data_IF_638931273338
#
_entry.id   IF_638931273338
#
_cell.length_a   1.000
_cell.length_b   1.000
_cell.length_c   1.000
_cell.angle_alpha   90.00
_cell.angle_beta   90.00
_cell.angle_gamma   90.00
#
_symmetry.space_group_name_H-M   'P 1'
#
loop_
_entity.id
_entity.type
_entity.pdbx_description
1 polymer ?
#
# COMPACT_ATOMS: atom_id res chain seq x y z
N UNK A 1 -3.84 -81.85 60.62
CA UNK A 1 -5.41 -81.74 60.04
C UNK A 1 -4.94 -80.16 59.11
N UNK A 2 -5.42 -79.86 58.19
CA UNK A 2 -4.97 -78.47 57.21
C UNK A 2 -5.14 -76.81 58.34
N UNK A 3 -4.34 -75.94 57.67
CA UNK A 3 -4.35 -75.08 56.38
C UNK A 3 -3.46 -73.53 56.41
N UNK A 4 -2.96 -74.02 55.30
CA UNK A 4 -2.42 -72.76 54.28
C UNK A 4 -2.92 -71.38 55.53
N UNK A 5 -1.77 -70.53 54.37
CA UNK A 5 -1.77 -69.28 54.61
C UNK A 5 -0.27 -67.68 53.92
N UNK A 6 -0.34 -67.99 53.08
CA UNK A 6 0.24 -67.13 52.40
C UNK A 6 1.78 -66.19 52.55
N UNK A 7 2.98 -66.39 52.03
CA UNK A 7 4.21 -65.27 51.93
C UNK A 7 3.88 -64.56 51.21
N UNK A 8 4.06 -62.74 51.93
CA UNK A 8 4.13 -62.02 51.49
C UNK A 8 5.23 -61.08 51.38
N UNK A 9 6.31 -61.47 50.50
CA UNK A 9 7.18 -60.71 50.19
C UNK A 9 6.92 -58.87 49.58
N UNK A 10 7.21 -57.89 50.16
CA UNK A 10 7.79 -56.77 49.39
C UNK A 10 8.38 -55.62 49.85
N UNK A 11 9.45 -55.04 49.34
CA UNK A 11 10.03 -53.35 49.81
C UNK A 11 10.75 -53.05 50.79
N UNK A 12 11.92 -53.47 50.93
CA UNK A 12 13.04 -52.87 51.70
C UNK A 12 13.28 -50.91 51.14
N UNK A 13 13.79 -50.26 52.18
CA UNK A 13 13.14 -49.09 51.66
C UNK A 13 13.94 -48.70 50.70
N UNK A 14 13.19 -47.77 49.53
CA UNK A 14 14.26 -46.76 48.40
C UNK A 14 14.83 -45.37 49.65
N UNK A 15 16.41 -46.01 49.62
CA UNK A 15 17.28 -44.54 50.14
C UNK A 15 16.82 -44.03 49.22
N UNK A 16 16.46 -42.39 49.50
CA UNK A 16 16.52 -41.22 47.90
C UNK A 16 18.46 -41.19 47.84
N UNK A 17 18.17 -41.71 46.46
CA UNK A 17 19.42 -41.04 45.87
C UNK A 17 19.07 -39.66 45.45
N UNK A 18 20.28 -38.61 46.14
CA UNK A 18 20.59 -37.57 46.25
C UNK A 18 20.85 -37.51 45.06
N UNK A 19 20.70 -36.58 43.95
CA UNK A 19 21.03 -36.27 43.06
C UNK A 19 22.32 -34.85 42.92
N UNK A 20 23.08 -34.80 42.01
CA UNK A 20 24.08 -33.92 42.36
C UNK A 20 23.35 -32.45 41.92
N UNK A 21 23.57 -31.26 42.51
CA UNK A 21 22.93 -30.02 42.32
C UNK A 21 23.33 -29.46 40.61
N UNK A 22 22.20 -29.07 40.03
CA UNK A 22 22.26 -28.66 38.53
C UNK A 22 22.96 -27.43 38.74
N UNK A 23 23.71 -27.30 38.19
CA UNK A 23 24.52 -25.97 37.50
C UNK A 23 24.00 -25.40 37.26
N UNK A 24 24.20 -23.83 37.83
CA UNK A 24 23.14 -22.58 37.62
C UNK A 24 23.30 -22.59 36.01
N UNK A 25 21.94 -22.19 35.34
CA UNK A 25 21.71 -22.08 34.05
C UNK A 25 21.89 -20.88 33.48
N UNK A 26 22.42 -20.17 32.52
CA UNK A 26 22.58 -18.47 32.57
C UNK A 26 20.89 -18.29 32.29
N UNK A 27 20.59 -16.95 32.80
CA UNK A 27 19.29 -16.20 32.68
C UNK A 27 19.76 -15.98 31.80
N UNK A 28 18.94 -16.05 30.42
CA UNK A 28 19.23 -15.11 29.18
C UNK A 28 18.20 -14.04 29.63
N UNK A 29 19.01 -12.62 29.84
CA UNK A 29 17.68 -11.58 30.12
C UNK A 29 17.06 -11.50 29.06
N UNK A 30 16.04 -10.91 29.01
CA UNK A 30 15.13 -10.59 27.80
C UNK A 30 15.77 -9.54 27.16
N UNK A 31 16.18 -9.78 25.98
CA UNK A 31 16.24 -8.58 25.28
C UNK A 31 15.13 -7.66 24.92
N UNK A 32 15.48 -6.82 25.13
CA UNK A 32 14.12 -5.48 24.91
C UNK A 32 14.35 -5.25 23.29
N UNK A 33 12.82 -5.38 22.75
CA UNK A 33 12.95 -5.11 21.25
C UNK A 33 13.58 -3.83 21.38
N UNK A 34 14.25 -3.89 19.77
CA UNK A 34 14.51 -2.72 19.19
C UNK A 34 13.54 -1.67 19.63
N UNK A 35 13.53 -0.22 19.97
CA UNK A 35 12.49 0.33 20.07
C UNK A 35 12.12 0.90 18.49
N UNK A 36 10.87 0.73 18.65
CA UNK A 36 10.32 0.83 16.53
C UNK A 36 11.00 1.53 15.56
N UNK A 37 11.19 2.62 16.22
CA UNK A 37 11.69 3.73 15.41
C UNK A 37 13.42 3.21 14.90
N UNK A 38 13.90 2.38 15.19
CA UNK A 38 15.23 1.95 15.24
C UNK A 38 15.54 0.58 13.92
N UNK A 39 13.97 0.52 13.90
CA UNK A 39 13.86 -0.73 12.85
C UNK A 39 13.65 0.22 10.78
N UNK A 40 13.88 -1.27 10.27
CA UNK A 40 13.83 -0.09 8.98
C UNK A 40 12.45 0.21 8.40
N UNK A 41 11.42 -0.08 8.77
CA UNK A 41 10.27 0.64 8.46
C UNK A 41 9.83 1.78 9.29
N UNK A 42 10.46 1.32 10.88
CA UNK A 42 10.59 2.79 12.00
C UNK A 42 11.23 3.96 11.53
N UNK A 43 12.00 3.87 10.66
CA UNK A 43 12.80 4.88 10.11
C UNK A 43 11.92 5.78 9.27
N UNK A 44 11.02 5.06 8.27
CA UNK A 44 10.42 5.16 7.05
C UNK A 44 9.62 6.56 8.03
N UNK A 45 8.81 6.08 8.86
CA UNK A 45 7.42 6.81 9.37
C UNK A 45 8.42 7.76 9.99
N UNK A 46 9.45 7.93 10.63
CA UNK A 46 9.82 8.81 11.21
C UNK A 46 10.90 10.54 10.29
N UNK A 47 10.48 9.75 8.98
CA UNK A 47 11.16 10.60 7.73
C UNK A 47 10.00 11.34 7.14
N UNK A 48 9.13 10.89 7.47
CA UNK A 48 7.64 11.37 6.79
C UNK A 48 7.08 12.11 7.57
N UNK A 49 7.18 11.80 8.96
CA UNK A 49 6.31 13.13 10.13
C UNK A 49 8.12 13.74 10.12
N UNK A 50 9.08 13.96 10.34
CA UNK A 50 10.07 14.98 10.36
C UNK A 50 10.02 15.70 8.70
N UNK A 51 9.72 15.15 7.76
CA UNK A 51 8.95 16.06 6.40
C UNK A 51 7.79 17.02 6.80
N UNK A 52 7.00 16.63 7.26
CA UNK A 52 5.54 16.80 7.53
C UNK A 52 5.61 18.10 8.21
N UNK A 53 6.42 17.63 9.28
CA UNK A 53 6.90 18.93 10.51
C UNK A 53 7.71 20.50 10.08
N UNK A 54 8.89 20.00 9.03
CA UNK A 54 9.25 21.42 8.82
C UNK A 54 8.85 21.63 7.50
N UNK A 55 7.71 20.90 6.50
CA UNK A 55 6.69 21.72 5.84
C UNK A 55 5.64 22.62 6.35
N UNK A 56 5.41 22.74 7.46
CA UNK A 56 4.49 23.14 8.55
C UNK A 56 5.08 24.67 8.65
N UNK A 57 6.00 24.28 9.07
CA UNK A 57 6.67 26.27 9.36
C UNK A 57 6.59 26.86 8.93
N UNK A 58 6.64 27.13 7.30
CA UNK A 58 6.68 28.16 6.30
C UNK A 58 4.86 28.54 6.34
N UNK A 59 4.15 27.75 6.33
CA UNK A 59 2.78 28.35 5.62
C UNK A 59 2.05 29.66 6.73
N UNK A 60 2.98 30.27 7.81
CA UNK A 60 2.48 31.24 8.26
C UNK A 60 2.73 33.35 8.25
N UNK A 61 3.51 32.98 6.54
CA UNK A 61 4.41 34.02 6.58
C UNK A 61 3.78 34.53 5.15
N UNK A 62 2.90 33.89 4.62
CA UNK A 62 2.60 34.98 3.12
C UNK A 62 0.75 34.96 2.94
N UNK A 63 1.02 36.12 3.70
CA UNK A 63 -0.76 36.46 3.57
C UNK A 63 -0.75 37.51 2.72
N UNK A 64 -0.39 37.89 1.93
CA UNK A 64 -0.91 39.16 0.42
C UNK A 64 0.14 39.09 -0.93
N UNK A 65 -0.44 37.60 -1.28
CA UNK A 65 -0.40 37.89 -2.72
C UNK A 65 -1.64 37.58 -3.50
N UNK A 66 -1.78 38.73 -4.59
CA UNK A 66 -2.40 38.77 -5.35
C UNK A 66 -3.33 37.46 -6.01
N UNK A 67 -4.24 37.07 -6.04
CA UNK A 67 -5.66 36.40 -6.49
C UNK A 67 -4.80 36.00 -7.78
N UNK A 68 -4.41 36.61 -8.48
CA UNK A 68 -4.01 36.30 -9.85
C UNK A 68 -2.80 35.08 -9.67
N UNK A 69 -2.02 35.07 -8.62
CA UNK A 69 -1.06 34.03 -8.45
C UNK A 69 -1.42 32.79 -7.84
N UNK A 70 -2.83 32.96 -6.75
CA UNK A 70 -3.47 31.57 -6.65
C UNK A 70 -4.01 30.69 -7.51
N UNK A 71 -5.08 31.40 -8.53
CA UNK A 71 -5.65 31.10 -9.36
C UNK A 71 -4.91 30.10 -10.59
N UNK A 72 -3.20 31.00 -11.22
CA UNK A 72 -2.14 30.50 -11.69
C UNK A 72 -1.87 28.79 -11.31
N UNK A 73 -1.64 28.72 -9.71
CA UNK A 73 -1.06 27.77 -9.46
C UNK A 73 -2.04 26.69 -9.43
N UNK A 74 -3.59 26.96 -9.23
CA UNK A 74 -4.68 26.38 -8.95
C UNK A 74 -5.05 25.58 -10.95
N UNK A 75 -4.62 26.03 -11.44
CA UNK A 75 -4.97 25.96 -13.18
C UNK A 75 -3.72 24.88 -13.48
N UNK A 76 -2.11 25.27 -13.21
CA UNK A 76 -1.43 24.68 -13.26
C UNK A 76 -0.87 23.17 -12.44
N UNK A 77 -2.01 23.00 -11.35
CA UNK A 77 -2.12 21.92 -10.79
C UNK A 77 -2.67 21.26 -11.17
N UNK A 78 -4.33 21.28 -11.26
CA UNK A 78 -5.35 20.74 -12.25
C UNK A 78 -4.96 20.49 -13.44
N UNK A 79 -4.20 20.72 -14.40
CA UNK A 79 -3.71 20.68 -15.87
C UNK A 79 -2.83 19.33 -15.41
N UNK A 80 -1.73 19.29 -14.33
CA UNK A 80 -0.79 18.04 -14.16
C UNK A 80 -1.75 17.47 -13.67
N UNK A 81 -2.73 17.58 -12.44
CA UNK A 81 -3.62 16.32 -12.25
C UNK A 81 -4.48 15.42 -13.38
N UNK A 82 -4.53 16.50 -14.07
CA UNK A 82 -5.39 15.54 -15.51
C UNK A 82 -4.39 14.68 -16.44
N UNK A 83 -2.84 15.18 -16.45
CA UNK A 83 -2.00 14.76 -17.35
C UNK A 83 -1.82 13.40 -16.73
N UNK A 84 -1.24 13.52 -15.07
CA UNK A 84 -1.07 12.51 -14.38
C UNK A 84 -2.17 11.31 -14.34
N UNK A 85 -3.46 11.52 -15.29
CA UNK A 85 -4.39 10.62 -14.77
C UNK A 85 -4.44 10.13 -16.09
N UNK A 86 -4.41 10.65 -17.09
CA UNK A 86 -3.78 10.37 -18.41
C UNK A 86 -3.13 9.07 -18.22
N UNK A 87 -1.87 9.23 -17.50
CA UNK A 87 -0.90 7.96 -17.69
C UNK A 87 -1.24 7.27 -16.89
N UNK A 88 -2.17 7.31 -16.06
CA UNK A 88 -2.53 6.53 -14.57
C UNK A 88 -3.41 5.52 -15.53
N UNK A 89 -4.24 5.69 -16.73
CA UNK A 89 -5.55 5.19 -17.10
C UNK A 89 -4.29 4.47 -18.32
N UNK A 90 -3.12 4.52 -18.76
CA UNK A 90 -2.17 3.55 -19.45
C UNK A 90 -2.09 2.74 -18.86
N UNK A 91 -1.04 3.11 -17.62
CA UNK A 91 -0.40 2.00 -16.88
C UNK A 91 -1.36 0.84 -16.11
N UNK A 92 -2.54 1.21 -15.54
CA UNK A 92 -3.71 0.39 -15.13
C UNK A 92 -3.91 -1.02 -15.00
N UNK A 93 -3.96 -1.26 -16.87
CA UNK A 93 -4.18 -2.18 -17.61
C UNK A 93 -2.84 -3.41 -17.01
N UNK A 94 -1.60 -2.91 -17.27
CA UNK A 94 -0.38 -3.64 -17.17
C UNK A 94 -0.92 -3.87 -15.45
N UNK A 95 -0.25 -3.14 -14.55
CA UNK A 95 -0.40 -2.79 -12.98
C UNK A 95 -1.74 -4.05 -12.09
N UNK A 96 -3.09 -3.67 -12.82
CA UNK A 96 -3.96 -4.63 -12.39
C UNK A 96 -3.60 -5.91 -12.74
N UNK A 97 -3.25 -6.11 -13.99
CA UNK A 97 -3.14 -8.01 -14.72
C UNK A 97 -1.71 -8.33 -13.98
N UNK A 98 -1.00 -7.52 -13.57
CA UNK A 98 -0.10 -8.29 -12.64
C UNK A 98 -0.50 -8.47 -10.91
N UNK A 99 -1.92 -8.16 -10.58
CA UNK A 99 -2.13 -8.31 -9.65
C UNK A 99 -2.86 -9.87 -9.63
N UNK A 100 -3.04 -10.45 -10.81
CA UNK A 100 -3.25 -11.43 -11.27
C UNK A 100 -2.23 -12.86 -11.47
N UNK A 101 -1.24 -12.24 -11.64
CA UNK A 101 0.04 -12.96 -11.77
C UNK A 101 0.07 -14.45 -11.01
N UNK A 102 0.17 -15.52 -11.42
CA UNK A 102 0.36 -16.69 -10.85
C UNK A 102 1.55 -16.65 -9.40
N UNK A 103 1.07 -17.45 -8.36
CA UNK A 103 2.27 -17.34 -7.46
C UNK A 103 3.29 -18.54 -7.45
N UNK A 104 2.75 -19.34 -8.60
CA UNK A 104 3.91 -20.57 -8.92
C UNK A 104 3.83 -20.69 -10.12
N UNK A 105 5.20 -21.31 -10.75
CA UNK A 105 5.31 -21.62 -12.38
C UNK A 105 5.78 -23.13 -12.63
N UNK A 106 4.90 -23.69 -12.05
CA UNK A 106 4.98 -25.33 -12.30
C UNK A 106 4.90 -26.25 -13.82
N UNK A 107 4.34 -25.35 -14.88
CA UNK A 107 4.07 -25.86 -15.83
C UNK A 107 4.48 -24.96 -17.21
N UNK A 108 4.98 -25.62 -17.91
CA UNK A 108 5.66 -24.98 -19.22
C UNK A 108 4.92 -23.89 -19.74
N UNK A 109 3.39 -24.52 -20.28
CA UNK A 109 2.55 -23.55 -20.40
C UNK A 109 2.26 -22.11 -19.88
N UNK A 110 2.19 -22.30 -18.20
CA UNK A 110 2.38 -20.98 -17.28
C UNK A 110 3.21 -20.13 -17.63
N UNK A 111 4.27 -21.01 -17.79
CA UNK A 111 6.36 -20.11 -17.59
C UNK A 111 5.75 -19.10 -19.07
N UNK A 112 5.47 -20.33 -20.13
CA UNK A 112 4.94 -19.15 -21.25
C UNK A 112 4.45 -17.97 -21.68
N UNK A 113 3.01 -18.63 -20.51
CA UNK A 113 1.36 -17.22 -20.50
C UNK A 113 2.80 -16.05 -19.65
N UNK A 114 3.23 -16.46 -18.75
CA UNK A 114 3.67 -15.26 -17.84
C UNK A 114 4.68 -14.97 -18.50
N UNK A 115 5.62 -15.76 -19.36
CA UNK A 115 6.20 -14.82 -19.96
C UNK A 115 5.76 -13.56 -20.96
N UNK A 116 4.71 -14.41 -21.74
CA UNK A 116 4.29 -13.31 -22.68
C UNK A 116 3.27 -11.94 -22.58
N UNK A 117 2.90 -12.23 -20.81
CA UNK A 117 2.12 -11.46 -20.28
C UNK A 117 2.77 -10.25 -20.05
N UNK A 118 4.24 -10.84 -19.53
CA UNK A 118 5.28 -10.17 -18.79
C UNK A 118 5.88 -8.90 -19.31
N UNK A 119 6.42 -9.41 -20.97
CA UNK A 119 6.62 -8.70 -21.95
C UNK A 119 5.62 -7.25 -22.06
N UNK A 120 4.12 -7.35 -22.45
CA UNK A 120 3.57 -6.88 -22.52
C UNK A 120 3.45 -5.99 -21.42
N UNK A 121 3.49 -6.48 -19.95
CA UNK A 121 3.28 -5.42 -18.90
C UNK A 121 4.60 -4.19 -19.38
N UNK A 122 6.01 -4.92 -19.13
CA UNK A 122 6.83 -4.44 -19.05
C UNK A 122 7.27 -3.21 -20.35
N UNK A 123 6.58 -3.07 -21.76
CA UNK A 123 6.16 -2.40 -22.98
C UNK A 123 5.39 -1.30 -22.59
N UNK A 124 4.08 -1.67 -21.42
CA UNK A 124 3.07 -0.87 -21.31
C UNK A 124 3.56 0.07 -20.10
N UNK A 125 4.03 -0.20 -19.19
CA UNK A 125 4.60 0.83 -18.14
C UNK A 125 6.04 1.41 -18.89
N UNK A 126 6.97 0.98 -19.79
CA UNK A 126 8.16 1.69 -20.24
C UNK A 126 7.52 3.15 -20.77
N UNK A 127 6.25 2.45 -21.81
CA UNK A 127 5.23 4.09 -22.56
C UNK A 127 4.78 4.80 -21.33
N UNK A 128 3.97 4.15 -20.42
CA UNK A 128 3.59 5.25 -19.51
C UNK A 128 4.30 6.21 -18.40
N UNK A 129 5.89 5.22 -18.09
CA UNK A 129 6.68 5.61 -17.41
C UNK A 129 7.69 6.81 -18.80
N UNK A 130 8.02 6.87 -19.79
CA UNK A 130 8.20 7.51 -20.78
C UNK A 130 7.40 8.87 -21.03
N UNK A 131 5.71 9.10 -20.42
CA UNK A 131 4.75 9.65 -20.42
C UNK A 131 4.75 10.31 -19.52
N UNK A 132 4.85 9.90 -18.31
CA UNK A 132 4.70 10.44 -17.17
C UNK A 132 6.62 11.44 -17.42
N UNK A 133 7.35 11.02 -17.57
CA UNK A 133 8.60 11.67 -17.58
C UNK A 133 8.46 13.01 -18.58
N UNK A 134 7.59 13.02 -19.07
CA UNK A 134 7.39 14.49 -20.53
C UNK A 134 5.87 15.39 -19.59
N UNK A 135 5.31 14.99 -18.68
CA UNK A 135 4.71 15.88 -17.92
C UNK A 135 5.36 16.92 -17.19
N UNK A 136 4.66 18.06 -17.35
CA UNK A 136 5.58 19.17 -16.75
C UNK A 136 4.82 19.90 -15.60
N UNK A 137 5.67 19.39 -14.43
CA UNK A 137 5.11 19.40 -12.85
C UNK A 137 5.27 20.58 -12.58
N UNK A 138 4.46 21.27 -11.76
CA UNK A 138 4.38 22.87 -11.00
C UNK A 138 5.75 22.64 -10.09
N UNK A 139 6.15 23.84 -9.83
CA UNK A 139 7.06 23.44 -8.43
C UNK A 139 6.26 22.96 -7.54
N UNK A 140 5.48 23.13 -7.03
CA UNK A 140 4.89 22.94 -5.66
C UNK A 140 4.55 21.05 -5.48
N UNK A 141 4.75 20.19 -6.98
CA UNK A 141 4.13 19.20 -7.17
C UNK A 141 5.57 18.30 -7.32
N UNK A 142 6.56 19.06 -7.10
CA UNK A 142 7.44 18.07 -7.53
C UNK A 142 7.87 17.29 -7.00
N UNK A 143 7.50 16.91 -5.59
CA UNK A 143 7.98 15.75 -4.90
C UNK A 143 6.68 14.63 -5.05
N UNK A 144 5.96 15.27 -5.64
CA UNK A 144 4.73 14.20 -5.77
C UNK A 144 5.17 13.56 -7.26
N UNK A 145 5.83 14.63 -7.81
CA UNK A 145 6.06 14.19 -9.16
C UNK A 145 7.33 13.00 -9.39
N UNK A 146 7.94 13.13 -8.80
CA UNK A 146 9.28 12.87 -8.33
C UNK A 146 8.67 11.15 -7.92
N UNK A 147 7.83 10.91 -6.94
CA UNK A 147 7.54 9.63 -6.52
C UNK A 147 6.57 8.87 -7.49
N UNK A 148 5.90 9.65 -8.53
CA UNK A 148 5.08 9.28 -9.39
C UNK A 148 6.28 8.43 -10.57
N UNK A 149 7.32 9.10 -10.70
CA UNK A 149 7.91 8.60 -11.30
C UNK A 149 8.50 7.25 -10.85
N UNK A 150 9.41 7.51 -9.68
CA UNK A 150 9.77 6.37 -9.10
C UNK A 150 9.02 4.90 -8.94
N UNK A 151 7.72 5.61 -8.61
CA UNK A 151 6.39 4.25 -8.61
C UNK A 151 6.62 3.43 -10.31
N UNK A 152 5.80 3.90 -10.88
CA UNK A 152 6.64 3.96 -12.67
C UNK A 152 7.96 2.81 -12.81
N UNK A 153 8.88 3.08 -12.37
CA UNK A 153 10.17 2.55 -12.38
C UNK A 153 9.99 1.07 -11.27
N UNK A 154 9.61 1.06 -10.43
CA UNK A 154 9.42 -0.31 -9.81
C UNK A 154 8.22 -0.94 -9.98
N UNK A 155 7.41 -0.32 -10.96
CA UNK A 155 6.42 -1.45 -11.70
C UNK A 155 7.47 -2.10 -12.40
N UNK A 156 7.96 -1.47 -13.64
CA UNK A 156 8.55 -1.94 -14.71
C UNK A 156 9.61 -2.81 -14.01
N UNK A 157 10.34 -2.44 -12.88
CA UNK A 157 11.43 -3.63 -12.29
C UNK A 157 10.53 -4.88 -12.02
N UNK A 158 9.09 -4.29 -11.76
CA UNK A 158 8.51 -5.89 -11.34
C UNK A 158 8.37 -6.87 -12.56
N UNK A 159 7.72 -6.06 -13.42
CA UNK A 159 7.40 -7.06 -14.75
C UNK A 159 8.71 -7.87 -15.47
N UNK A 160 9.86 -6.89 -15.61
CA UNK A 160 11.12 -7.63 -15.77
C UNK A 160 11.66 -8.65 -14.89
N UNK A 161 10.84 -8.65 -13.24
CA UNK A 161 10.93 -10.00 -12.27
C UNK A 161 10.51 -10.85 -12.56
N UNK A 162 8.88 -10.69 -13.15
CA UNK A 162 8.15 -11.26 -13.77
C UNK A 162 8.46 -12.37 -14.64
N UNK A 163 9.19 -11.52 -15.99
CA UNK A 163 9.72 -12.57 -16.82
C UNK A 163 10.77 -13.08 -16.67
N UNK A 164 11.32 -12.47 -15.65
CA UNK A 164 12.77 -13.79 -15.00
C UNK A 164 12.17 -14.70 -14.53
N UNK A 165 11.23 -14.79 -13.70
CA UNK A 165 10.82 -15.68 -13.47
C UNK A 165 9.71 -16.97 -13.99
N UNK A 166 9.95 -16.84 -15.30
CA UNK A 166 9.12 -17.63 -16.14
C UNK A 166 10.12 -18.18 -16.87
N UNK A 167 11.43 -18.04 -16.47
CA UNK A 167 12.82 -18.92 -17.06
C UNK A 167 13.70 -19.57 -16.58
N UNK A 168 13.46 -19.53 -14.83
CA UNK A 168 13.83 -20.22 -14.15
C UNK A 168 13.13 -21.45 -13.91
N UNK A 169 13.26 -22.11 -13.06
CA UNK A 169 12.67 -23.73 -12.74
C UNK A 169 13.07 -23.76 -11.35
N UNK A 170 11.89 -24.57 -10.88
CA UNK A 170 11.76 -24.78 -9.50
C UNK A 170 11.77 -24.01 -8.60
N UNK A 171 11.79 -24.39 -6.56
CA UNK A 171 11.81 -23.39 -5.99
C UNK A 171 12.35 -21.70 -6.17
N UNK A 172 13.42 -20.97 -7.02
CA UNK A 172 13.61 -20.35 -7.04
C UNK A 172 12.94 -19.36 -8.32
N UNK A 173 11.79 -20.26 -8.57
CA UNK A 173 10.91 -19.32 -9.76
C UNK A 173 9.78 -18.53 -9.07
N UNK A 174 9.62 -19.84 -8.02
CA UNK A 174 8.80 -19.02 -6.86
C UNK A 174 9.40 -17.49 -6.13
N UNK A 175 10.55 -17.88 -5.25
CA UNK A 175 11.09 -16.83 -4.89
C UNK A 175 10.89 -15.53 -5.57
N UNK A 176 11.46 -15.85 -7.19
CA UNK A 176 11.23 -14.84 -7.74
C UNK A 176 9.83 -14.17 -8.09
N UNK A 177 8.85 -15.12 -8.15
CA UNK A 177 7.54 -14.34 -8.46
C UNK A 177 7.41 -13.01 -6.98
N UNK A 178 7.63 -14.03 -6.18
CA UNK A 178 7.23 -13.37 -4.62
C UNK A 178 7.58 -12.20 -4.60
N UNK A 179 8.83 -12.12 -4.96
CA UNK A 179 9.64 -10.88 -4.88
C UNK A 179 9.42 -9.71 -6.14
N UNK A 180 8.91 -10.30 -7.37
CA UNK A 180 8.30 -9.39 -8.32
C UNK A 180 6.87 -8.71 -7.74
N UNK A 181 5.88 -9.67 -7.09
CA UNK A 181 4.91 -8.80 -6.37
C UNK A 181 5.16 -8.30 -5.41
N UNK A 182 6.47 -8.41 -4.67
CA UNK A 182 6.47 -7.76 -3.55
C UNK A 182 6.76 -5.97 -4.44
N UNK A 183 7.54 -6.07 -5.50
CA UNK A 183 7.88 -4.83 -5.84
C UNK A 183 6.52 -4.01 -6.58
N UNK A 184 5.63 -4.71 -7.12
CA UNK A 184 4.24 -4.19 -7.89
C UNK A 184 3.57 -3.77 -6.42
N UNK A 185 3.75 -4.15 -5.07
CA UNK A 185 2.98 -3.61 -4.39
C UNK A 185 4.13 -2.33 -3.19
N UNK A 186 5.22 -2.44 -3.22
CA UNK A 186 5.63 -0.77 -3.01
C UNK A 186 5.98 0.00 -4.21
N UNK A 187 5.65 -0.22 -5.23
CA UNK A 187 5.19 1.10 -6.54
C UNK A 187 3.41 1.26 -6.10
N UNK A 188 3.10 0.38 -5.75
CA UNK A 188 1.49 1.20 -5.22
C UNK A 188 1.51 1.85 -4.36
N UNK A 189 2.07 1.35 -3.22
CA UNK A 189 2.54 2.70 -1.91
C UNK A 189 3.63 3.43 -2.44
N UNK A 190 4.26 3.59 -3.10
CA UNK A 190 4.79 5.30 -3.50
C UNK A 190 3.62 5.82 -4.49
N UNK A 191 3.11 5.45 -5.00
CA UNK A 191 1.76 5.83 -6.04
C UNK A 191 0.99 6.55 -5.23
N UNK A 192 0.60 6.15 -4.15
CA UNK A 192 -0.60 6.13 -3.11
C UNK A 192 0.07 7.11 -2.48
N UNK A 193 1.39 7.64 -1.88
CA UNK A 193 2.26 8.62 -1.02
C UNK A 193 1.89 9.59 -2.40
N UNK A 194 2.36 9.60 -3.57
CA UNK A 194 2.40 10.69 -4.42
C UNK A 194 1.06 11.34 -4.44
N UNK A 195 0.41 10.46 -4.53
CA UNK A 195 -1.57 11.14 -4.42
C UNK A 195 -1.72 12.26 -3.24
N UNK A 196 -1.27 11.55 -2.09
CA UNK A 196 -1.57 12.17 -0.87
C UNK A 196 -0.81 13.40 -0.91
N UNK A 197 0.79 13.50 -1.18
CA UNK A 197 1.33 14.80 -1.37
C UNK A 197 0.68 15.37 -2.74
N UNK A 198 0.29 15.52 -3.51
CA UNK A 198 -0.97 16.04 -4.45
C UNK A 198 -1.78 16.09 -4.00
N UNK A 199 -2.80 15.80 -3.40
CA UNK A 199 -3.91 16.34 -2.88
C UNK A 199 -3.66 17.39 -1.54
N UNK A 200 -2.47 17.19 -0.81
CA UNK A 200 -2.41 18.09 0.03
C UNK A 200 -2.04 19.58 -0.69
N UNK A 201 -0.83 19.82 -1.96
CA UNK A 201 -0.94 20.47 -2.54
C UNK A 201 -2.43 21.46 -3.22
N UNK A 202 -2.79 20.44 -3.56
CA UNK A 202 -4.15 21.00 -4.46
C UNK A 202 -5.33 21.72 -3.15
N UNK A 203 -5.36 21.16 -2.36
CA UNK A 203 -5.76 21.73 -0.90
C UNK A 203 -5.24 23.15 -0.65
N UNK A 204 -4.36 23.47 -0.67
CA UNK A 204 -3.80 24.35 -0.52
C UNK A 204 -4.30 25.71 -1.13
N UNK A 205 -4.79 25.63 -2.43
CA UNK A 205 -5.43 26.25 -3.34
C UNK A 205 -6.84 25.97 -3.71
N UNK A 206 -7.55 25.45 -2.68
CA UNK A 206 -8.88 25.27 -2.78
C UNK A 206 -9.45 24.10 -3.55
N UNK A 207 -8.52 23.63 -4.30
CA UNK A 207 -9.13 22.44 -5.01
C UNK A 207 -9.53 20.89 -4.65
N UNK A 208 -10.39 20.33 -4.99
CA UNK A 208 -10.49 18.94 -4.35
C UNK A 208 -9.60 18.13 -4.72
N UNK A 209 -9.47 16.56 -3.43
CA UNK A 209 -8.86 15.56 -3.99
C UNK A 209 -8.53 15.20 -5.69
N UNK A 210 -8.00 14.97 -5.35
CA UNK A 210 -7.38 14.68 -6.90
C UNK A 210 -8.13 13.13 -7.95
N UNK A 211 -8.49 12.35 -6.81
CA UNK A 211 -9.50 11.14 -7.15
C UNK A 211 -8.31 9.87 -7.64
N UNK A 212 -6.78 10.56 -7.70
CA UNK A 212 -5.79 9.71 -8.00
C UNK A 212 -5.71 7.96 -7.14
N UNK A 213 -5.78 6.89 -7.31
CA UNK A 213 -5.42 5.79 -7.15
C UNK A 213 -4.44 4.89 -7.46
N UNK A 214 -3.57 4.04 -6.63
CA UNK A 214 -2.65 3.24 -7.04
C UNK A 214 -2.90 2.36 -8.58
N UNK A 215 -2.17 2.39 -9.40
CA UNK A 215 -2.68 1.44 -10.91
C UNK A 215 -3.04 0.50 -10.73
N UNK A 216 -2.69 -0.51 -9.15
CA UNK A 216 -3.54 -2.00 -9.23
C UNK A 216 -4.70 -1.64 -8.24
N UNK A 217 -5.76 -1.11 -8.94
CA UNK A 217 -6.61 -0.66 -8.01
C UNK A 217 -7.67 0.15 -9.02
N UNK A 218 -9.10 -0.43 -8.43
CA UNK A 218 -10.03 -0.29 -9.29
C UNK A 218 -9.96 1.52 -9.14
N UNK A 219 -10.62 2.59 -10.23
CA UNK A 219 -10.48 3.69 -10.20
C UNK A 219 -11.82 3.98 -8.42
N UNK A 220 -11.60 4.69 -7.44
CA UNK A 220 -12.47 5.14 -6.87
C UNK A 220 -13.70 5.76 -7.50
N UNK A 221 -14.66 5.17 -6.89
CA UNK A 221 -16.40 5.43 -7.40
C UNK A 221 -16.39 6.63 -7.13
N UNK A 222 -17.19 7.72 -7.87
CA UNK A 222 -17.55 8.86 -7.31
C UNK A 222 -18.24 8.82 -6.03
N UNK A 223 -17.90 9.38 -4.93
CA UNK A 223 -19.12 9.46 -3.79
C UNK A 223 -19.95 10.29 -4.38
N UNK A 224 -20.78 10.35 -4.97
CA UNK A 224 -22.17 10.80 -5.17
C UNK A 224 -22.34 11.50 -3.74
N UNK A 225 -22.24 12.82 -3.64
CA UNK A 225 -22.55 13.79 -2.69
C UNK A 225 -24.13 13.67 -2.50
N UNK A 226 -24.45 12.53 -1.46
CA UNK A 226 -25.59 12.53 -0.17
C UNK A 226 -25.21 12.73 1.19
N UNK A 227 -25.16 13.97 1.11
CA UNK A 227 -24.74 14.75 2.44
C UNK A 227 -25.38 15.96 2.22
N UNK A 228 -26.70 16.47 1.74
CA UNK A 228 -27.64 17.03 1.91
C UNK A 228 -29.31 16.74 2.10
N UNK A 229 -29.27 16.26 3.43
CA UNK A 229 -30.35 15.52 3.34
C UNK A 229 -30.63 15.50 4.70
N UNK A 230 -30.52 16.51 5.99
CA UNK A 230 -31.57 16.47 7.21
C UNK A 230 -32.73 16.38 6.68
N UNK A 231 -33.90 15.90 6.45
CA UNK A 231 -35.24 16.16 6.56
C UNK A 231 -35.53 16.78 7.95
N UNK A 232 -36.04 18.23 8.04
CA UNK A 232 -36.84 18.70 8.82
C UNK A 232 -38.21 18.74 8.43
N UNK A 233 -39.06 17.57 8.95
CA UNK A 233 -40.62 17.16 8.91
C UNK A 233 -41.03 18.22 9.37
N UNK A 234 -41.19 18.98 8.75
CA UNK A 234 -42.32 19.90 9.44
C UNK A 234 -44.12 19.98 8.59
N UNK A 235 -44.74 18.50 9.64
CA UNK A 235 -45.85 17.75 9.32
C UNK A 235 -46.75 19.27 9.64
N UNK A 236 -47.67 19.71 8.72
CA UNK A 236 -48.45 21.02 9.58
C UNK A 236 -49.60 21.09 8.31
N UNK A 237 -51.28 20.43 8.45
CA UNK A 237 -51.91 21.40 8.29
C UNK A 237 -52.67 20.69 7.09
N UNK A 238 -53.67 19.89 7.75
CA UNK A 238 -55.70 19.69 7.51
C UNK A 238 -56.22 20.38 6.05
N UNK A 239 -56.90 20.13 5.03
CA UNK A 239 -57.79 20.48 4.92
C UNK A 239 -58.55 20.21 3.05
N UNK A 240 -59.63 19.08 3.35
CA UNK A 240 -60.86 19.67 3.35
C UNK A 240 -61.53 19.70 2.23
N UNK A 241 -62.23 19.07 1.55
CA UNK A 241 -63.50 19.88 0.72
C UNK A 241 -63.74 19.05 -0.79
N UNK A 242 -64.74 18.89 -1.09
CA UNK A 242 -65.42 18.86 -2.21
C UNK A 242 -65.26 18.60 -3.46
N UNK A 243 -66.05 17.56 -4.62
CA UNK A 243 -67.09 17.45 -4.89
C UNK A 243 -66.88 18.16 -6.87
N UNK A 244 -67.26 17.01 -7.71
CA UNK A 244 -68.75 16.58 -7.40
C UNK A 244 -68.84 17.20 -9.04
N UNK A 245 -69.36 16.01 -10.14
CA UNK A 245 -69.76 15.45 -10.92
C UNK A 245 -69.74 14.87 -12.25
#
# INVERSE_FOLDING_TARGET
MPVKGKKKAQARGSQGRRRPAEAPRPVVAPRRPPAWYRTGPGRAVLAIVALALVGGIFAAIASTQDDSGAQGRADALDRYTGEVRGVLQSLRPAASDMTTAPTSVGEQETRKALRERATSWTETIEGANTNLSRVLSPSSAQSAHSLFLQSAQIYLAAGKTYALAAQIEGDDADRVLARAAEQRDQGGQLWQSATVLLDEQRAEVGLGVSGLTPPSLPPAQPQDGTGAGSGQGDGSGAGAGSGGG
#
